data_IF_757245382987
#
_entry.id   IF_757245382987
#
_cell.length_a   1.000
_cell.length_b   1.000
_cell.length_c   1.000
_cell.angle_alpha   90.00
_cell.angle_beta   90.00
_cell.angle_gamma   90.00
#
_symmetry.space_group_name_H-M   'P 1'
#
loop_
_entity.id
_entity.type
_entity.pdbx_description
1 polymer ?
#
# COMPACT_ATOMS: atom_id res chain seq x y z
N UNK A 1 -19.63 24.07 -0.50
CA UNK A 1 -19.13 22.68 -0.48
C UNK A 1 -17.67 22.73 0.65
N UNK A 2 -17.58 22.00 1.75
CA UNK A 2 -16.72 22.01 2.26
C UNK A 2 -15.88 21.14 2.37
N UNK A 3 -14.82 21.13 1.28
CA UNK A 3 -14.27 19.96 1.00
C UNK A 3 -13.49 19.02 1.73
N UNK A 4 -12.97 19.41 2.96
CA UNK A 4 -12.39 18.63 3.97
C UNK A 4 -14.14 17.75 4.61
N UNK A 5 -14.79 18.26 4.81
CA UNK A 5 -16.09 17.43 5.19
C UNK A 5 -16.38 16.12 3.61
N UNK A 6 -16.36 16.42 2.75
CA UNK A 6 -16.35 15.08 1.91
C UNK A 6 -14.89 13.95 1.68
N UNK A 7 -13.82 14.96 1.52
CA UNK A 7 -12.43 13.64 1.43
C UNK A 7 -12.78 13.10 3.15
N UNK A 8 -13.29 13.71 4.28
CA UNK A 8 -13.75 12.90 5.38
C UNK A 8 -14.27 11.29 5.18
N UNK A 9 -15.56 12.12 4.80
CA UNK A 9 -16.79 11.14 4.64
C UNK A 9 -16.57 10.01 3.57
N UNK A 10 -15.82 10.38 2.05
CA UNK A 10 -15.21 9.34 1.11
C UNK A 10 -14.04 8.33 1.94
N UNK A 11 -13.15 8.87 2.97
CA UNK A 11 -12.21 8.07 3.34
C UNK A 11 -12.85 6.85 4.68
N UNK A 12 -13.81 7.39 5.14
CA UNK A 12 -14.63 6.60 5.92
C UNK A 12 -15.75 5.44 5.28
N UNK A 13 -16.03 5.90 3.99
CA UNK A 13 -16.50 4.84 3.05
C UNK A 13 -15.75 3.77 2.38
N UNK A 14 -14.21 4.13 2.65
CA UNK A 14 -13.31 3.01 2.00
C UNK A 14 -12.44 2.37 3.34
N UNK A 15 -13.05 2.06 4.71
CA UNK A 15 -12.27 2.23 6.15
C UNK A 15 -12.35 0.70 5.88
N UNK A 16 -13.84 -0.41 5.46
CA UNK A 16 -13.27 -1.93 5.65
C UNK A 16 -12.77 -2.12 4.06
N UNK A 17 -12.46 -1.68 3.55
CA UNK A 17 -11.39 -1.90 1.94
C UNK A 17 -10.04 -1.44 2.80
N UNK A 18 -9.72 -0.59 3.25
CA UNK A 18 -8.44 -0.34 4.05
C UNK A 18 -7.67 -1.40 4.95
N UNK A 19 -8.96 -1.48 5.62
CA UNK A 19 -8.98 -2.54 6.92
C UNK A 19 -8.25 -4.21 6.23
N UNK A 20 -8.82 -4.57 5.47
CA UNK A 20 -9.01 -5.51 4.53
C UNK A 20 -7.45 -5.86 3.60
N UNK A 21 -6.97 -4.83 3.23
CA UNK A 21 -5.79 -4.40 2.92
C UNK A 21 -4.71 -4.68 3.59
N UNK A 22 -4.78 -4.13 5.15
CA UNK A 22 -3.78 -4.00 5.81
C UNK A 22 -3.78 -5.48 6.62
N UNK A 23 -4.56 -5.64 6.71
CA UNK A 23 -4.69 -7.49 7.41
C UNK A 23 -4.15 -8.06 6.31
N UNK A 24 -4.17 -8.33 4.95
CA UNK A 24 -3.63 -9.12 4.09
C UNK A 24 -2.87 -8.87 3.70
N UNK A 25 -1.71 -8.01 4.36
CA UNK A 25 -0.44 -7.25 3.64
C UNK A 25 0.05 -8.22 5.06
N UNK A 26 -0.27 -7.89 6.30
CA UNK A 26 0.21 -8.72 7.52
C UNK A 26 0.03 -9.86 7.70
N UNK A 27 -0.47 -10.82 6.99
CA UNK A 27 -0.88 -11.70 7.44
C UNK A 27 0.19 -12.13 5.96
N UNK A 28 0.95 -11.55 4.84
CA UNK A 28 1.91 -12.22 4.02
C UNK A 28 2.80 -11.36 4.08
N UNK A 29 3.40 -11.15 5.24
CA UNK A 29 5.01 -10.07 5.09
C UNK A 29 5.96 -10.82 4.29
N UNK A 30 6.65 -9.48 3.82
CA UNK A 30 7.65 -9.78 2.87
C UNK A 30 8.89 -8.76 3.23
N UNK A 31 10.39 -9.03 3.08
CA UNK A 31 10.99 -8.26 3.33
C UNK A 31 11.59 -7.28 2.28
N UNK A 32 12.10 -6.52 2.23
CA UNK A 32 12.69 -5.41 1.62
C UNK A 32 13.82 -6.14 0.39
N UNK A 33 13.21 -5.36 -0.56
CA UNK A 33 13.94 -6.39 -1.88
C UNK A 33 13.15 -7.37 -2.23
N UNK A 34 12.22 -8.03 -1.60
CA UNK A 34 11.46 -9.53 -1.97
C UNK A 34 10.25 -8.90 -1.79
N UNK A 35 9.51 -7.96 -1.59
CA UNK A 35 8.41 -7.67 -1.62
C UNK A 35 7.34 -7.95 -3.15
N UNK A 36 7.76 -9.05 -3.39
CA UNK A 36 6.94 -9.39 -4.95
C UNK A 36 5.37 -9.41 -5.39
N UNK A 37 5.00 -10.23 -3.66
CA UNK A 37 2.99 -9.84 -4.18
C UNK A 37 2.50 -8.66 -3.46
N UNK A 38 3.40 -8.26 -2.48
CA UNK A 38 3.03 -6.75 -1.99
C UNK A 38 3.05 -5.69 -3.25
N UNK A 39 3.87 -5.99 -3.97
CA UNK A 39 4.46 -4.76 -5.39
C UNK A 39 3.02 -5.05 -6.55
N UNK A 40 2.81 -6.32 -6.44
CA UNK A 40 2.04 -6.82 -7.84
C UNK A 40 0.57 -6.57 -7.22
N UNK A 41 0.02 -6.51 -5.77
CA UNK A 41 -1.02 -6.04 -5.41
C UNK A 41 -1.20 -4.68 -5.65
N UNK A 42 -0.24 -4.01 -5.09
CA UNK A 42 -0.26 -2.27 -4.95
C UNK A 42 -0.52 -1.92 -6.57
N UNK A 43 0.51 -2.44 -7.73
CA UNK A 43 0.34 -2.44 -9.10
C UNK A 43 -1.07 -2.48 -9.41
N UNK A 44 -1.31 -3.84 -9.45
CA UNK A 44 -2.89 -3.44 -10.26
C UNK A 44 -3.29 -2.99 -9.57
N UNK A 45 -4.14 -2.95 -8.11
CA UNK A 45 -5.24 -1.65 -7.60
C UNK A 45 -4.78 -0.28 -8.18
N UNK A 46 -3.68 -0.25 -8.27
CA UNK A 46 -3.59 1.16 -9.37
C UNK A 46 -3.78 1.49 -10.79
N UNK A 47 -3.53 0.38 -11.45
CA UNK A 47 -3.89 0.20 -12.46
C UNK A 47 -5.35 0.18 -12.51
N UNK A 48 -5.98 -0.74 -12.00
CA UNK A 48 -7.75 -0.42 -11.78
C UNK A 48 -8.61 0.64 -11.58
N UNK A 49 -7.86 1.84 -11.19
CA UNK A 49 -7.74 2.95 -11.14
C UNK A 49 -7.44 3.87 -12.01
N UNK A 50 -6.97 3.32 -13.15
CA UNK A 50 -6.61 3.92 -14.73
C UNK A 50 -5.45 4.56 -14.69
N UNK A 51 -4.73 4.44 -13.50
CA UNK A 51 -3.73 4.88 -13.27
C UNK A 51 -2.17 4.17 -14.21
N UNK A 52 -1.58 4.92 -14.88
CA UNK A 52 -0.06 4.51 -15.79
C UNK A 52 0.95 3.93 -14.39
N UNK A 53 1.26 2.28 -14.79
CA UNK A 53 1.88 2.07 -13.22
C UNK A 53 3.35 1.63 -13.85
N UNK A 54 4.36 2.20 -13.13
CA UNK A 54 6.14 1.59 -13.24
C UNK A 54 6.28 1.15 -12.46
N UNK A 55 6.73 -0.41 -12.40
CA UNK A 55 7.03 -1.90 -11.75
C UNK A 55 8.46 -1.76 -11.52
N UNK A 56 9.24 -2.66 -10.67
CA UNK A 56 11.11 -2.91 -10.74
C UNK A 56 12.00 -1.97 -10.55
N UNK A 57 11.00 -0.91 -10.32
CA UNK A 57 11.72 0.76 -9.62
C UNK A 57 12.79 0.10 -8.59
N UNK A 58 14.06 0.04 -8.13
CA UNK A 58 14.61 -0.28 -6.97
C UNK A 58 14.75 -1.97 -7.09
N UNK A 59 14.53 -2.68 -7.42
CA UNK A 59 14.09 -4.06 -7.73
C UNK A 59 12.71 -4.27 -7.64
N UNK A 60 11.82 -3.61 -6.48
CA UNK A 60 10.35 -4.69 -6.27
C UNK A 60 9.59 -3.07 -6.03
N UNK A 61 9.93 -1.55 -6.45
CA UNK A 61 9.21 -0.22 -6.02
C UNK A 61 7.92 -0.27 -7.59
N UNK A 62 7.02 0.28 -6.79
CA UNK A 62 5.88 0.72 -7.85
C UNK A 62 5.72 2.54 -7.88
N UNK A 63 5.70 2.67 -8.88
CA UNK A 63 5.37 4.49 -9.20
C UNK A 63 4.25 4.53 -10.03
N UNK A 64 3.53 5.47 -9.98
CA UNK A 64 2.39 5.69 -10.23
C UNK A 64 1.90 7.37 -10.24
N UNK A 65 1.91 7.85 -11.29
CA UNK A 65 1.64 9.71 -11.42
C UNK A 65 0.34 9.42 -11.27
N UNK A 66 -0.11 10.35 -10.83
CA UNK A 66 -1.72 11.00 -10.71
C UNK A 66 -1.53 12.44 -11.02
N UNK A 67 -2.24 12.65 -12.28
CA UNK A 67 -2.49 14.09 -13.26
C UNK A 67 -3.93 14.86 -12.72
N UNK A 68 -3.82 15.72 -12.65
CA UNK A 68 -5.26 17.00 -12.44
C UNK A 68 -5.25 17.20 -13.63
N UNK A 69 -6.68 16.92 -13.52
CA UNK A 69 -7.52 17.91 -14.75
C UNK A 69 -7.38 18.87 -14.91
N UNK A 70 -6.92 19.91 -15.81
CA UNK A 70 -6.62 21.62 -16.04
C UNK A 70 -5.17 22.28 -15.52
N UNK A 71 -4.06 20.57 -15.01
CA UNK A 71 -2.73 21.27 -13.85
C UNK A 71 -2.24 22.27 -15.56
N UNK A 72 -2.00 23.25 -14.70
CA UNK A 72 -1.05 24.27 -15.26
C UNK A 72 0.39 23.75 -15.54
N UNK A 73 1.20 23.83 -16.37
CA UNK A 73 2.32 23.12 -17.23
C UNK A 73 3.50 23.90 -15.52
N UNK A 74 3.28 24.67 -15.03
CA UNK A 74 4.22 25.14 -14.00
C UNK A 74 3.55 24.84 -12.98
N UNK A 75 2.71 24.08 -12.57
CA UNK A 75 2.47 23.63 -11.10
C UNK A 75 3.11 22.63 -10.56
N UNK A 76 3.69 22.65 -9.31
CA UNK A 76 4.19 22.06 -8.14
C UNK A 76 3.68 20.63 -8.22
N UNK A 77 5.06 19.31 -8.14
CA UNK A 77 4.17 18.09 -8.05
C UNK A 77 5.06 18.10 -6.77
N UNK A 78 4.00 16.47 -6.05
CA UNK A 78 4.06 16.12 -4.87
C UNK A 78 4.51 15.12 -4.68
N UNK A 79 5.65 14.38 -4.44
CA UNK A 79 6.02 13.31 -4.26
C UNK A 79 5.52 12.27 -3.10
N UNK A 80 4.71 11.51 -2.42
CA UNK A 80 4.38 10.33 -1.80
C UNK A 80 4.91 9.70 -1.41
N UNK A 81 5.66 8.48 -0.75
CA UNK A 81 6.38 8.06 -0.51
C UNK A 81 5.60 7.13 0.82
N UNK A 82 5.76 5.15 0.18
CA UNK A 82 5.27 4.40 1.12
C UNK A 82 6.06 2.84 1.20
N UNK A 83 6.20 2.61 2.07
CA UNK A 83 7.45 1.35 2.47
C UNK A 83 6.42 0.19 2.04
N UNK A 84 6.72 -1.08 1.43
CA UNK A 84 6.12 -2.08 1.53
C UNK A 84 6.72 -3.12 2.25
N UNK A 85 8.15 -3.32 2.74
CA UNK A 85 8.85 -4.18 3.35
C UNK A 85 8.07 -4.28 5.00
N UNK A 86 7.96 -5.71 5.32
CA UNK A 86 7.95 -6.17 6.61
C UNK A 86 9.42 -6.14 7.64
N UNK A 87 9.54 -6.03 8.66
CA UNK A 87 10.35 -6.13 9.80
C UNK A 87 10.76 -7.95 9.70
N UNK A 88 12.03 -8.45 10.08
CA UNK A 88 11.95 -9.66 10.29
C UNK A 88 11.88 -10.04 11.74
N UNK A 89 10.66 -9.73 12.38
CA UNK A 89 10.46 -9.67 13.82
C UNK A 89 8.89 -10.74 14.15
N UNK A 90 9.51 -11.37 15.11
CA UNK A 90 8.30 -13.28 15.45
C UNK A 90 6.96 -12.41 15.95
N UNK A 91 5.99 -12.25 15.53
CA UNK A 91 4.29 -12.28 16.31
C UNK A 91 4.40 -12.90 17.00
N UNK A 92 3.71 -12.21 18.16
CA UNK A 92 3.53 -12.82 19.51
C UNK A 92 1.81 -12.62 20.07
N UNK A 93 1.25 -12.19 19.15
CA UNK A 93 -0.24 -11.54 19.91
C UNK A 93 -1.31 -12.61 19.49
N UNK A 94 -1.13 -13.72 19.00
CA UNK A 94 -1.81 -14.50 18.47
C UNK A 94 -3.69 -14.48 18.09
N UNK A 95 -3.60 -12.95 17.33
CA UNK A 95 -4.68 -13.12 16.95
C UNK A 95 -4.94 -14.05 15.16
N UNK A 96 -6.41 -13.77 15.24
CA UNK A 96 -6.43 -14.77 14.21
C UNK A 96 -5.74 -13.80 12.62
N UNK A 97 -5.35 -12.77 12.17
CA UNK A 97 -4.37 -12.01 11.83
C UNK A 97 -2.96 -12.47 11.42
N UNK A 98 -2.63 -13.43 12.55
CA UNK A 98 -1.16 -13.64 12.57
C UNK A 98 -0.77 -14.90 11.45
N UNK A 99 0.60 -14.73 10.65
CA UNK A 99 0.97 -15.58 9.08
C UNK A 99 0.06 -16.33 9.29
N UNK A 100 -0.10 -16.87 8.10
CA UNK A 100 -0.29 -18.01 7.14
C UNK A 100 0.79 -18.97 7.12
N UNK A 101 2.01 -18.66 6.89
CA UNK A 101 3.10 -18.90 6.29
C UNK A 101 4.21 -19.65 7.11
N UNK A 102 3.56 -20.89 7.01
CA UNK A 102 4.89 -21.34 7.95
C UNK A 102 6.14 -21.44 7.84
N UNK A 103 6.62 -21.27 8.87
CA UNK A 103 8.14 -20.97 9.43
C UNK A 103 8.23 -19.83 9.22
N UNK A 104 7.91 -19.33 11.22
CA UNK A 104 8.84 -19.17 12.00
C UNK A 104 9.23 -17.41 11.44
N UNK A 105 8.79 -16.42 10.83
CA UNK A 105 8.94 -15.34 11.28
C UNK A 105 7.49 -14.69 10.80
N UNK A 106 7.07 -14.06 11.86
CA UNK A 106 5.90 -13.45 12.39
C UNK A 106 6.29 -11.77 12.34
N UNK A 107 5.79 -10.64 12.10
CA UNK A 107 6.46 -9.47 11.52
C UNK A 107 5.63 -7.98 12.29
N UNK A 108 5.44 -7.34 12.88
CA UNK A 108 4.53 -6.42 13.35
C UNK A 108 5.09 -5.00 12.92
N UNK A 109 4.26 -4.15 11.92
CA UNK A 109 4.63 -3.01 11.19
C UNK A 109 4.24 -2.16 12.44
N UNK A 110 5.67 -1.27 11.80
CA UNK A 110 5.58 0.09 13.22
C UNK A 110 4.87 1.26 12.43
#
# INVERSE_FOLDING_TARGET
MNLLHTFHHEAQALYDQLVAWRRDFHMHPELGFHETRTAGIVADHLRELGLEVSTGIGKTGVVAVVEGDDTPAAAPTVLLRFDMDALPVHEQTGLPLCLTTGRGHARLWS
#
